data_IF_257336912904
#
_entry.id   IF_257336912904
#
_cell.length_a   1.000
_cell.length_b   1.000
_cell.length_c   1.000
_cell.angle_alpha   90.00
_cell.angle_beta   90.00
_cell.angle_gamma   90.00
#
_symmetry.space_group_name_H-M   'P 1'
#
loop_
_entity.id
_entity.type
_entity.pdbx_description
1 polymer ?
#
# COMPACT_ATOMS: atom_id res chain seq x y z
N UNK A 1 2.87 37.31 64.16
CA UNK A 1 2.54 37.76 62.80
C UNK A 1 3.14 36.89 62.14
N UNK A 2 2.44 35.66 61.73
CA UNK A 2 3.23 34.62 60.78
C UNK A 2 2.55 35.25 59.14
N UNK A 3 3.50 35.26 58.40
CA UNK A 3 3.08 35.16 57.19
C UNK A 3 3.39 33.48 56.31
N UNK A 4 1.79 33.19 55.72
CA UNK A 4 2.36 31.76 54.66
C UNK A 4 2.33 32.45 53.35
N UNK A 5 3.50 31.65 52.83
CA UNK A 5 3.57 31.79 51.43
C UNK A 5 2.86 30.86 50.60
N UNK A 6 1.97 30.81 49.71
CA UNK A 6 1.29 29.89 49.18
C UNK A 6 2.11 29.86 47.60
N UNK A 7 2.88 28.82 48.22
CA UNK A 7 3.39 28.37 46.30
C UNK A 7 2.49 27.71 45.30
N UNK A 8 2.34 28.62 43.95
CA UNK A 8 1.55 27.96 43.51
C UNK A 8 2.44 26.93 42.21
N UNK A 9 1.60 25.23 42.20
CA UNK A 9 2.41 24.54 41.37
C UNK A 9 1.58 24.75 40.17
N UNK A 10 1.73 25.77 39.13
CA UNK A 10 1.71 25.68 37.49
C UNK A 10 1.83 23.96 37.12
N UNK A 11 1.04 23.10 37.07
CA UNK A 11 0.73 21.88 36.56
C UNK A 11 0.67 22.15 34.57
N UNK A 12 2.27 22.44 33.95
CA UNK A 12 1.86 22.17 32.68
C UNK A 12 1.33 20.87 32.11
N UNK A 13 -0.10 21.13 31.79
CA UNK A 13 -0.76 19.88 31.09
C UNK A 13 0.06 19.73 30.07
N UNK A 14 1.08 18.66 29.67
CA UNK A 14 1.28 18.22 28.35
C UNK A 14 0.38 17.97 27.53
N UNK A 15 -0.03 18.47 26.80
CA UNK A 15 -1.04 17.85 25.77
C UNK A 15 -0.44 16.77 24.95
N UNK A 16 -0.83 15.78 24.31
CA UNK A 16 -0.65 14.98 23.73
C UNK A 16 -0.39 15.75 21.92
N UNK A 17 0.85 15.95 21.89
CA UNK A 17 0.67 16.75 20.30
C UNK A 17 0.12 15.13 19.73
N UNK A 18 -1.05 15.85 18.67
CA UNK A 18 -1.19 15.26 17.63
C UNK A 18 0.08 14.76 16.68
N UNK A 19 0.51 13.78 16.44
CA UNK A 19 1.37 13.18 15.90
C UNK A 19 0.92 13.96 14.13
N UNK A 20 1.47 15.07 13.32
CA UNK A 20 0.80 14.99 11.95
C UNK A 20 1.75 14.48 11.50
N UNK A 21 1.11 14.14 10.23
CA UNK A 21 1.06 13.32 9.30
C UNK A 21 2.45 14.23 8.72
N UNK A 22 3.59 13.35 8.69
CA UNK A 22 4.82 14.06 7.68
C UNK A 22 4.85 13.92 6.26
N UNK A 23 5.42 14.75 5.65
CA UNK A 23 5.64 14.70 4.38
C UNK A 23 6.99 13.97 4.15
N UNK A 24 6.99 13.27 3.20
CA UNK A 24 8.18 12.37 3.25
C UNK A 24 8.71 12.32 1.53
N UNK A 25 7.60 13.27 0.84
CA UNK A 25 8.19 13.76 -0.43
C UNK A 25 8.02 14.69 -0.85
N UNK A 26 8.83 15.31 -1.58
CA UNK A 26 7.94 16.37 -2.97
C UNK A 26 6.66 16.09 -3.39
N UNK A 27 5.27 16.08 -3.63
CA UNK A 27 4.12 16.09 -4.27
C UNK A 27 4.71 16.83 -5.75
N UNK A 28 3.96 15.70 -6.73
CA UNK A 28 3.94 16.12 -8.12
C UNK A 28 3.15 15.75 -8.93
N UNK A 29 2.22 16.64 -9.67
CA UNK A 29 1.19 17.21 -10.88
C UNK A 29 1.78 16.26 -12.13
N UNK A 30 0.72 16.23 -12.85
CA UNK A 30 0.39 15.35 -14.11
C UNK A 30 1.98 13.88 -14.04
N UNK A 31 1.52 12.98 -12.99
CA UNK A 31 2.45 11.85 -12.86
C UNK A 31 1.49 10.59 -14.01
N UNK A 32 1.84 10.32 -14.98
CA UNK A 32 0.89 9.40 -15.85
C UNK A 32 0.77 8.06 -14.89
N UNK A 33 -0.24 6.90 -15.33
CA UNK A 33 -0.67 6.06 -14.95
C UNK A 33 1.07 4.80 -14.81
N UNK A 34 1.15 4.55 -14.08
CA UNK A 34 2.86 3.43 -13.30
C UNK A 34 2.47 2.13 -13.53
N UNK A 35 3.07 1.29 -14.15
CA UNK A 35 3.29 0.11 -14.19
C UNK A 35 3.60 0.11 -12.76
N UNK A 36 3.06 -1.23 -12.23
CA UNK A 36 3.74 -1.93 -10.76
C UNK A 36 4.96 -1.64 -10.32
N UNK A 37 5.77 -2.23 -11.53
CA UNK A 37 7.17 -2.04 -11.10
C UNK A 37 8.09 -0.86 -11.04
N UNK A 38 7.33 0.27 -11.85
CA UNK A 38 8.06 1.85 -11.24
C UNK A 38 7.63 2.35 -10.56
N UNK A 39 6.52 2.06 -10.00
CA UNK A 39 5.63 2.65 -9.39
C UNK A 39 6.69 2.25 -7.57
N UNK A 40 6.82 0.64 -7.66
CA UNK A 40 7.31 0.31 -6.88
C UNK A 40 9.02 0.40 -6.86
N UNK A 41 9.86 0.52 -7.54
CA UNK A 41 11.20 1.27 -7.70
C UNK A 41 11.62 2.59 -7.52
N UNK A 42 10.73 3.62 -7.64
CA UNK A 42 10.13 4.66 -7.12
C UNK A 42 9.61 5.01 -5.62
N UNK A 43 9.17 4.15 -5.11
CA UNK A 43 8.61 4.14 -4.11
C UNK A 43 9.74 3.88 -2.89
N UNK A 44 10.16 2.62 -3.32
CA UNK A 44 11.30 1.65 -2.61
C UNK A 44 12.50 3.07 -2.65
N UNK A 45 12.98 3.28 -3.66
CA UNK A 45 13.61 4.66 -3.25
C UNK A 45 12.99 5.69 -2.15
N UNK A 46 12.30 6.16 -2.10
CA UNK A 46 11.65 7.00 -1.15
C UNK A 46 11.88 6.73 -0.37
N UNK A 47 10.84 5.43 0.07
CA UNK A 47 11.26 4.74 1.48
C UNK A 47 12.57 4.98 2.05
N UNK A 48 13.45 4.38 1.19
CA UNK A 48 15.07 3.84 1.74
C UNK A 48 15.35 5.16 1.90
N UNK A 49 15.27 6.48 1.70
CA UNK A 49 16.07 7.90 2.08
C UNK A 49 15.05 7.89 2.79
N UNK A 50 13.93 8.01 3.25
CA UNK A 50 13.11 8.43 4.62
C UNK A 50 13.52 7.47 5.42
N UNK A 51 13.94 6.16 5.58
CA UNK A 51 14.71 5.18 6.53
C UNK A 51 14.69 4.00 6.09
N UNK A 52 16.72 4.25 6.02
CA UNK A 52 17.41 2.82 5.30
C UNK A 52 16.44 1.35 5.45
N UNK A 53 15.83 1.05 6.72
CA UNK A 53 15.31 -0.21 7.18
C UNK A 53 14.30 -0.13 6.84
N UNK A 54 13.26 0.66 5.95
CA UNK A 54 12.01 0.82 5.48
C UNK A 54 11.93 -0.73 4.72
N UNK A 55 10.46 -1.89 4.60
CA UNK A 55 10.62 -2.54 4.12
C UNK A 55 9.26 -2.49 3.76
N UNK A 56 8.79 -3.04 2.49
CA UNK A 56 7.11 -3.22 2.19
C UNK A 56 6.25 -4.02 3.12
N UNK A 57 5.38 -3.16 3.59
CA UNK A 57 4.29 -3.54 4.30
C UNK A 57 2.65 -3.96 3.63
N UNK A 58 2.67 -2.72 2.65
CA UNK A 58 1.08 -3.14 1.78
C UNK A 58 1.85 -2.56 0.56
N UNK A 59 1.05 -3.66 -0.81
CA UNK A 59 1.19 -2.94 -2.24
C UNK A 59 -0.31 -3.46 -2.36
N UNK A 60 -1.02 -1.88 -3.07
CA UNK A 60 -2.20 -2.21 -3.69
C UNK A 60 -2.08 -0.94 -4.95
N UNK A 61 -3.27 -1.71 -5.59
CA UNK A 61 -3.78 -0.25 -6.34
C UNK A 61 -5.15 -0.73 -6.09
N UNK A 62 -6.21 0.63 -6.09
CA UNK A 62 -7.61 0.78 -5.84
C UNK A 62 -8.19 0.82 -7.20
N UNK A 63 -9.64 0.83 -6.57
CA UNK A 63 -10.79 0.06 -7.58
C UNK A 63 -10.79 1.57 -8.39
N UNK A 64 -10.82 2.45 -7.77
CA UNK A 64 -10.61 3.98 -8.66
C UNK A 64 -9.55 4.43 -9.52
N UNK A 65 -8.50 3.76 -9.90
CA UNK A 65 -7.09 3.48 -10.87
C UNK A 65 -7.17 2.11 -10.83
N UNK A 66 -7.91 0.80 -11.84
CA UNK A 66 -7.84 -0.57 -12.11
C UNK A 66 -6.67 -0.60 -12.67
N UNK A 67 -5.88 -1.89 -12.60
CA UNK A 67 -4.64 -2.47 -13.44
C UNK A 67 -5.63 -2.71 -14.81
N UNK A 68 -4.69 -2.55 -15.73
CA UNK A 68 -5.01 -2.17 -17.41
C UNK A 68 -4.06 -3.81 -18.28
N UNK A 69 -4.52 -3.69 -18.75
CA UNK A 69 -3.96 -4.95 -19.77
C UNK A 69 -2.32 -4.81 -19.83
N UNK A 70 -1.53 -3.27 -19.58
CA UNK A 70 0.09 -3.28 -19.62
C UNK A 70 0.33 -3.33 -18.49
N UNK A 71 -0.49 -3.48 -17.33
CA UNK A 71 -0.18 -3.87 -15.47
C UNK A 71 0.07 -2.26 -15.58
N UNK A 72 -0.26 -1.42 -15.89
CA UNK A 72 -0.31 -0.08 -15.36
C UNK A 72 -1.62 0.44 -14.14
N UNK A 73 -1.49 1.21 -13.53
CA UNK A 73 -2.71 2.07 -12.97
C UNK A 73 -2.47 3.46 -12.21
N UNK A 74 -3.90 4.28 -12.43
CA UNK A 74 -3.66 5.60 -11.93
C UNK A 74 -3.69 5.85 -10.18
N UNK A 75 -4.18 4.56 -9.46
CA UNK A 75 -3.83 4.47 -8.40
C UNK A 75 -3.27 3.38 -7.15
N UNK A 76 -1.95 4.13 -7.19
CA UNK A 76 -1.22 2.92 -6.71
C UNK A 76 -1.44 3.66 -5.20
N UNK A 77 -1.28 2.67 -3.93
CA UNK A 77 -1.00 2.86 -2.54
C UNK A 77 -0.23 1.86 -2.22
N UNK A 78 1.31 2.07 -2.31
CA UNK A 78 2.25 1.58 -1.90
C UNK A 78 3.18 2.01 0.23
N UNK A 79 3.05 1.19 0.85
CA UNK A 79 3.39 1.19 2.33
C UNK A 79 4.39 0.50 2.49
N UNK A 80 5.67 1.16 3.01
CA UNK A 80 6.55 1.00 3.62
C UNK A 80 6.65 1.53 5.33
N UNK A 81 7.46 -0.34 6.10
CA UNK A 81 7.53 0.35 7.50
C UNK A 81 8.53 0.18 7.98
N UNK A 82 9.02 0.88 8.78
CA UNK A 82 10.56 1.43 9.12
C UNK A 82 10.10 0.78 10.71
N UNK A 83 10.95 -0.69 11.09
CA UNK A 83 11.06 -0.71 12.96
C UNK A 83 11.91 -0.29 13.51
N UNK A 84 12.68 1.03 13.21
CA UNK A 84 13.33 1.60 13.83
C UNK A 84 13.08 2.85 14.34
N UNK A 85 11.67 3.51 13.13
CA UNK A 85 10.84 4.52 12.92
C UNK A 85 9.64 4.20 14.01
N UNK A 86 9.24 2.72 13.97
CA UNK A 86 7.90 2.45 14.42
C UNK A 86 6.88 3.19 13.82
N UNK A 87 7.28 4.06 12.35
CA UNK A 87 5.88 4.20 11.97
C UNK A 87 6.17 3.74 10.10
N UNK A 88 5.34 4.34 9.43
CA UNK A 88 4.98 3.58 8.23
C UNK A 88 5.10 5.14 7.23
N UNK A 89 5.60 4.84 5.84
CA UNK A 89 5.67 5.76 4.40
C UNK A 89 4.57 5.25 3.82
N UNK A 90 3.89 5.85 3.25
CA UNK A 90 2.50 5.50 2.49
C UNK A 90 2.69 6.00 0.95
N UNK A 91 3.25 5.97 0.15
CA UNK A 91 3.93 6.52 -1.22
C UNK A 91 2.09 6.37 -2.48
N UNK A 92 2.02 7.57 -2.46
CA UNK A 92 0.27 7.21 -3.80
C UNK A 92 0.79 7.72 -4.87
N UNK A 93 -0.13 7.34 -5.84
CA UNK A 93 -0.51 7.66 -7.03
C UNK A 93 -2.02 7.74 -6.87
N UNK A 94 -2.98 8.95 -7.46
CA UNK A 94 -4.06 8.90 -7.79
C UNK A 94 -4.41 10.23 -8.82
N UNK A 95 -5.29 10.22 -9.45
CA UNK A 95 -5.36 10.59 -10.94
C UNK A 95 -4.28 12.26 -11.29
N UNK A 96 -3.23 11.71 -11.43
CA UNK A 96 -2.13 12.51 -12.14
C UNK A 96 -1.19 12.93 -10.63
N UNK A 97 -1.76 13.15 -9.41
CA UNK A 97 -0.81 13.40 -8.21
C UNK A 97 -0.02 12.31 -7.52
N UNK A 98 1.43 12.68 -7.42
CA UNK A 98 2.06 11.48 -6.81
C UNK A 98 2.24 12.04 -5.12
N UNK A 99 2.31 11.55 -3.72
CA UNK A 99 1.80 12.21 -2.60
C UNK A 99 3.05 11.12 -1.70
N UNK A 100 3.88 11.32 -0.86
CA UNK A 100 3.81 10.36 0.45
C UNK A 100 4.00 10.89 1.62
N UNK A 101 3.18 10.29 2.46
CA UNK A 101 3.48 10.70 4.02
C UNK A 101 4.28 9.90 4.94
N UNK A 102 4.67 9.96 6.13
CA UNK A 102 4.87 9.36 7.26
C UNK A 102 4.13 9.65 7.90
N UNK A 103 3.32 8.27 8.66
CA UNK A 103 2.61 8.25 9.87
C UNK A 103 3.42 7.65 10.59
N UNK A 104 2.75 7.96 11.94
CA UNK A 104 3.14 6.91 13.15
C UNK A 104 2.16 5.67 13.18
N UNK A 105 2.76 3.77 13.56
CA UNK A 105 2.31 3.13 13.62
C UNK A 105 2.94 1.92 13.65
N UNK A 106 2.45 0.75 13.50
CA UNK A 106 3.24 -0.80 12.77
C UNK A 106 1.88 -1.09 12.01
N UNK A 107 2.70 -1.54 10.26
CA UNK A 107 1.97 -2.46 9.23
C UNK A 107 2.24 -3.60 9.54
N UNK A 108 3.71 -3.75 9.91
CA UNK A 108 4.22 -5.19 9.91
C UNK A 108 4.85 -5.12 7.88
N UNK A 109 5.85 -6.00 8.40
CA UNK A 109 6.24 -6.27 7.01
C UNK A 109 5.81 -7.95 6.33
N UNK A 110 5.37 -7.62 5.05
CA UNK A 110 5.10 -8.62 3.73
C UNK A 110 6.22 -9.49 4.48
N UNK A 111 5.08 -11.03 4.88
CA UNK A 111 6.12 -12.26 5.18
C UNK A 111 6.48 -12.64 4.34
N UNK A 112 7.92 -12.87 4.12
CA UNK A 112 8.78 -13.85 3.34
C UNK A 112 8.70 -13.29 1.56
N UNK A 113 8.80 -11.92 1.38
CA UNK A 113 8.63 -11.33 0.07
C UNK A 113 10.46 -11.18 -0.13
N UNK A 114 10.04 -12.09 -1.40
CA UNK A 114 11.92 -12.02 -1.49
C UNK A 114 11.92 -10.42 -2.60
N UNK A 115 13.30 -9.97 -2.67
CA UNK A 115 13.86 -8.72 -3.38
C UNK A 115 13.56 -9.19 -5.54
N UNK A 116 13.10 -9.98 -5.43
CA UNK A 116 12.73 -10.99 -6.64
C UNK A 116 11.29 -10.94 -7.42
N UNK A 117 10.24 -10.99 -5.85
CA UNK A 117 8.90 -10.91 -6.00
C UNK A 117 8.48 -10.41 -7.42
N UNK A 118 7.17 -10.82 -7.70
CA UNK A 118 6.30 -10.80 -9.15
C UNK A 118 6.21 -9.27 -8.74
N UNK A 119 6.64 -8.39 -9.83
CA UNK A 119 6.08 -7.08 -9.97
C UNK A 119 5.80 -6.74 -11.56
N UNK A 120 5.68 -7.68 -12.10
CA UNK A 120 4.87 -7.63 -13.57
C UNK A 120 3.53 -7.47 -13.60
N UNK A 121 2.70 -6.26 -13.11
CA UNK A 121 1.47 -5.60 -13.23
C UNK A 121 0.42 -6.24 -14.25
N UNK A 122 1.17 -6.44 -15.73
CA UNK A 122 1.02 -6.96 -16.66
C UNK A 122 0.46 -8.93 -16.69
N UNK A 123 1.30 -9.28 -16.23
CA UNK A 123 0.85 -10.92 -16.01
C UNK A 123 0.18 -11.26 -14.67
N UNK A 124 0.14 -10.30 -13.66
CA UNK A 124 -1.04 -10.46 -12.99
C UNK A 124 -2.51 -9.77 -13.77
N UNK A 125 -2.59 -9.48 -14.12
CA UNK A 125 -3.59 -8.55 -14.84
C UNK A 125 -3.74 -9.86 -16.23
N UNK A 126 -3.10 -10.44 -16.85
CA UNK A 126 -2.74 -11.28 -17.83
C UNK A 126 -3.95 -12.97 -16.26
N UNK A 127 -3.62 -13.10 -15.53
CA UNK A 127 -3.49 -14.15 -14.53
C UNK A 127 -5.12 -13.55 -14.27
N UNK A 128 -5.31 -12.29 -13.99
CA UNK A 128 -6.81 -11.89 -13.35
C UNK A 128 -8.20 -12.41 -14.69
N UNK A 129 -7.25 -12.17 -16.00
CA UNK A 129 -7.85 -12.31 -16.96
C UNK A 129 -8.14 -13.89 -17.72
N UNK A 130 -7.48 -14.61 -17.32
CA UNK A 130 -7.34 -15.98 -17.00
C UNK A 130 -8.59 -16.64 -16.44
N UNK A 131 -8.21 -15.93 -15.25
CA UNK A 131 -8.77 -16.89 -14.17
C UNK A 131 -11.01 -16.39 -14.03
N UNK A 132 -10.76 -14.82 -14.82
CA UNK A 132 -12.14 -13.89 -14.21
C UNK A 132 -12.35 -13.32 -15.78
N UNK A 133 -12.45 -14.07 -16.84
CA UNK A 133 -12.95 -13.56 -18.27
C UNK A 133 -14.13 -12.93 -18.25
N UNK A 134 -15.31 -14.14 -17.56
CA UNK A 134 -16.52 -14.02 -17.58
C UNK A 134 -16.81 -12.30 -16.47
N UNK A 135 -16.14 -12.42 -15.58
CA UNK A 135 -15.86 -10.61 -15.10
C UNK A 135 -15.96 -9.55 -16.06
N UNK A 136 -14.57 -9.77 -16.46
CA UNK A 136 -14.30 -8.60 -17.16
C UNK A 136 -15.21 -8.38 -18.25
N UNK A 137 -16.12 -9.75 -18.99
CA UNK A 137 -16.94 -9.48 -20.03
C UNK A 137 -17.90 -8.51 -19.42
N UNK A 138 -18.65 -8.88 -18.13
CA UNK A 138 -19.50 -8.18 -17.62
C UNK A 138 -19.32 -6.82 -16.84
N UNK A 139 -18.13 -6.44 -17.10
CA UNK A 139 -18.00 -4.47 -16.69
C UNK A 139 -16.59 -4.47 -15.47
N UNK A 140 -16.65 -5.83 -15.04
CA UNK A 140 -15.57 -5.47 -13.63
C UNK A 140 -14.32 -5.20 -13.92
N UNK A 141 -13.34 -4.64 -13.08
CA UNK A 141 -11.81 -3.89 -13.59
C UNK A 141 -11.46 -5.03 -12.68
N UNK A 142 -9.85 -5.18 -12.24
CA UNK A 142 -9.18 -5.90 -11.91
C UNK A 142 -8.53 -4.89 -10.43
N UNK A 143 -8.32 -5.60 -9.64
CA UNK A 143 -7.24 -4.30 -8.28
C UNK A 143 -6.59 -5.81 -7.54
N UNK A 144 -5.50 -5.27 -7.41
CA UNK A 144 -4.44 -6.53 -6.69
C UNK A 144 -3.69 -6.01 -5.82
N UNK A 145 -3.56 -6.50 -4.50
CA UNK A 145 -2.82 -6.19 -3.22
C UNK A 145 -2.11 -7.49 -2.63
N UNK A 146 -1.22 -6.90 -2.29
CA UNK A 146 0.09 -7.80 -1.12
C UNK A 146 -0.26 -6.66 0.38
N UNK A 147 -0.22 -7.23 1.04
CA UNK A 147 -0.21 -7.04 2.78
C UNK A 147 0.07 -7.95 3.54
N UNK A 148 0.60 -7.38 4.81
CA UNK A 148 1.50 -7.85 5.85
C UNK A 148 -0.30 -8.15 6.71
N UNK A 149 -0.40 -9.59 6.92
CA UNK A 149 -1.54 -10.68 7.17
C UNK A 149 -1.11 -11.45 8.41
N UNK A 150 -1.54 -11.38 9.11
CA UNK A 150 -0.99 -12.32 11.03
C UNK A 150 -1.12 -13.99 10.50
N UNK A 151 -2.13 -14.12 9.51
CA UNK A 151 -2.36 -15.33 8.88
C UNK A 151 -1.55 -16.13 7.74
N UNK A 152 -0.93 -15.26 7.05
CA UNK A 152 -0.27 -15.33 5.94
C UNK A 152 1.43 -16.00 6.02
N UNK A 153 1.67 -17.17 5.91
CA UNK A 153 3.09 -17.74 6.25
C UNK A 153 3.75 -17.37 5.32
N UNK A 154 3.77 -16.53 3.90
CA UNK A 154 4.47 -16.40 2.65
C UNK A 154 3.72 -14.70 2.24
N UNK A 155 4.52 -14.46 1.21
CA UNK A 155 4.16 -13.06 0.58
C UNK A 155 2.90 -13.95 -0.74
N UNK A 156 1.70 -13.44 -0.77
CA UNK A 156 0.91 -13.32 -1.65
C UNK A 156 -0.04 -12.09 -2.51
N UNK A 157 -0.33 -12.43 -3.51
CA UNK A 157 -0.96 -11.14 -3.96
C UNK A 157 -2.53 -12.35 -4.31
N UNK A 158 -3.35 -11.09 -3.66
CA UNK A 158 -4.98 -11.55 -4.36
C UNK A 158 -5.15 -10.21 -4.97
N UNK A 159 -6.08 -11.08 -5.97
CA UNK A 159 -6.61 -10.33 -7.34
C UNK A 159 -7.80 -10.32 -6.96
N UNK A 160 -8.56 -8.99 -7.33
CA UNK A 160 -9.99 -9.14 -7.07
C UNK A 160 -10.66 -8.51 -7.87
N UNK A 161 -11.98 -8.49 -8.15
CA UNK A 161 -12.56 -7.93 -9.13
C UNK A 161 -14.08 -6.99 -8.48
N UNK A 162 -14.32 -5.59 -8.97
CA UNK A 162 -15.17 -4.76 -8.65
C UNK A 162 -15.31 -3.86 -9.81
N UNK A 163 -16.76 -3.05 -9.56
CA UNK A 163 -17.42 -2.40 -10.85
C UNK A 163 -16.98 -0.96 -9.91
N UNK A 164 -17.06 0.14 -11.14
CA UNK A 164 -17.01 1.51 -10.76
C UNK A 164 -17.95 1.92 -10.00
N UNK A 165 -19.22 1.37 -9.68
CA UNK A 165 -20.41 1.43 -8.78
C UNK A 165 -19.71 1.09 -6.97
N UNK A 166 -18.80 0.54 -6.74
CA UNK A 166 -18.27 -0.25 -5.87
C UNK A 166 -18.49 -2.06 -5.69
N UNK A 167 -19.42 -2.42 -6.75
CA UNK A 167 -20.17 -3.83 -6.61
C UNK A 167 -18.52 -4.66 -6.37
N UNK A 168 -18.94 -5.56 -6.19
CA UNK A 168 -17.49 -6.47 -5.44
C UNK A 168 -17.72 -7.89 -6.39
N UNK A 169 -17.17 -8.76 -7.10
CA UNK A 169 -17.34 -9.78 -7.51
C UNK A 169 -16.76 -10.80 -6.46
N UNK A 170 -17.27 -12.15 -5.77
CA UNK A 170 -17.28 -12.76 -4.60
C UNK A 170 -15.39 -13.53 -5.09
N UNK A 171 -14.97 -13.79 -6.72
CA UNK A 171 -14.06 -14.37 -7.03
C UNK A 171 -12.87 -13.46 -6.83
N UNK A 172 -11.69 -14.24 -6.13
CA UNK A 172 -10.51 -13.82 -5.46
C UNK A 172 -9.51 -14.62 -5.88
N UNK A 173 -8.41 -14.21 -6.48
CA UNK A 173 -7.63 -15.31 -7.05
C UNK A 173 -6.24 -15.05 -6.16
N UNK A 174 -5.87 -15.94 -5.36
CA UNK A 174 -4.26 -16.22 -4.70
C UNK A 174 -3.60 -16.45 -5.58
N UNK A 175 -2.74 -15.79 -5.74
CA UNK A 175 -0.73 -16.00 -6.35
C UNK A 175 0.08 -15.69 -5.45
N UNK A 176 0.90 -17.03 -5.40
CA UNK A 176 2.13 -16.71 -4.57
C UNK A 176 3.42 -15.54 -5.54
N UNK A 177 3.31 -14.35 -4.68
CA UNK A 177 4.11 -13.41 -4.66
C UNK A 177 5.19 -13.46 -5.02
N UNK A 178 6.48 -14.33 -4.56
CA UNK A 178 7.68 -14.75 -5.12
C UNK A 178 7.83 -15.36 -6.47
N UNK A 179 6.92 -16.18 -6.81
CA UNK A 179 6.68 -17.19 -8.04
C UNK A 179 5.76 -16.99 -9.14
N UNK A 180 4.90 -16.02 -8.87
CA UNK A 180 3.79 -16.10 -9.92
C UNK A 180 2.68 -16.99 -10.00
N UNK A 181 3.10 -17.95 -9.55
CA UNK A 181 2.10 -19.50 -9.13
C UNK A 181 0.61 -19.44 -8.61
N UNK A 182 -0.80 -19.48 -9.22
CA UNK A 182 -1.74 -19.61 -9.05
C UNK A 182 -1.99 -20.65 -8.16
N UNK A 183 -2.28 -20.07 -6.65
CA UNK A 183 -2.40 -21.16 -5.67
C UNK A 183 -3.86 -21.69 -5.44
N UNK A 184 -4.60 -20.80 -5.37
CA UNK A 184 -6.13 -20.58 -5.07
C UNK A 184 -7.12 -19.86 -5.83
N UNK A 185 -8.26 -20.33 -6.13
CA UNK A 185 -8.96 -19.32 -6.62
C UNK A 185 -10.58 -19.53 -5.21
N UNK A 186 -10.74 -18.59 -5.24
CA UNK A 186 -12.16 -18.52 -4.47
C UNK A 186 -13.30 -17.94 -4.48
N UNK A 187 -14.94 -17.91 -4.85
CA UNK A 187 -16.00 -17.86 -5.39
C UNK A 187 -17.04 -17.70 -4.26
#
# INVERSE_FOLDING_TARGET
MTRFAAAAVLLLAAAPAARAQQEACKMEMNVPALTLADMYARSEKIAKAWKPDAVPARLTNTSMGPLDEQGKSEAWNLTFYSESAKANVAINTFRGMFTCYATPGSAGRIPDLKPTFLRDGARLYAIAKEKGANLLAAGYSVSVQTAAAPSDRHATWYISYSKADGTTAKRTVIVDANTGAVEKVLD
#
